data_IF_478531637556
#
_entry.id   IF_478531637556
#
_cell.length_a   1.000
_cell.length_b   1.000
_cell.length_c   1.000
_cell.angle_alpha   90.00
_cell.angle_beta   90.00
_cell.angle_gamma   90.00
#
_symmetry.space_group_name_H-M   'P 1'
#
loop_
_entity.id
_entity.type
_entity.pdbx_description
1 polymer ?
#
# COMPACT_ATOMS: atom_id res chain seq x y z
N UNK A 1 -29.84 -12.43 29.01
CA UNK A 1 -29.13 -13.66 28.42
C UNK A 1 -28.55 -13.18 26.87
N UNK A 2 -27.44 -13.18 26.98
CA UNK A 2 -26.56 -13.35 25.54
C UNK A 2 -26.74 -14.43 24.96
N UNK A 3 -27.50 -14.38 23.68
CA UNK A 3 -27.47 -15.84 22.85
C UNK A 3 -26.10 -15.97 22.25
N UNK A 4 -25.24 -17.10 22.75
CA UNK A 4 -23.83 -17.45 22.19
C UNK A 4 -24.34 -17.69 19.96
N UNK A 5 -24.12 -16.86 19.63
CA UNK A 5 -24.17 -17.02 18.30
C UNK A 5 -22.97 -17.89 18.10
N UNK A 6 -23.66 -18.93 16.55
CA UNK A 6 -22.93 -20.05 16.13
C UNK A 6 -21.43 -19.43 15.93
N UNK A 7 -20.42 -19.86 15.27
CA UNK A 7 -19.66 -19.82 14.66
C UNK A 7 -19.79 -18.70 13.07
N UNK A 8 -21.01 -19.55 12.53
CA UNK A 8 -21.73 -19.23 11.14
C UNK A 8 -22.17 -17.97 11.11
N UNK A 9 -22.88 -17.94 12.17
CA UNK A 9 -23.73 -16.35 12.70
C UNK A 9 -22.78 -15.83 12.98
N UNK A 10 -21.93 -15.67 13.94
CA UNK A 10 -20.88 -14.63 14.02
C UNK A 10 -19.72 -14.43 12.74
N UNK A 11 -19.91 -14.68 11.74
CA UNK A 11 -19.31 -14.56 10.40
C UNK A 11 -20.16 -13.83 9.83
N UNK A 12 -21.33 -14.33 9.13
CA UNK A 12 -22.08 -13.69 8.87
C UNK A 12 -22.45 -12.09 9.56
N UNK A 13 -22.49 -11.91 10.86
CA UNK A 13 -22.86 -10.63 11.37
C UNK A 13 -21.91 -9.70 11.44
N UNK A 14 -20.42 -10.09 10.68
CA UNK A 14 -19.13 -9.34 10.63
C UNK A 14 -18.69 -8.62 9.27
N UNK A 15 -20.16 -9.27 8.45
CA UNK A 15 -19.44 -8.53 6.79
C UNK A 15 -20.41 -7.31 6.89
N UNK A 16 -21.20 -6.82 7.26
CA UNK A 16 -21.73 -5.07 7.06
C UNK A 16 -20.61 -4.48 7.95
N UNK A 17 -19.83 -4.73 9.10
CA UNK A 17 -18.59 -3.97 9.90
C UNK A 17 -17.51 -4.02 9.34
N UNK A 18 -17.27 -5.05 8.24
CA UNK A 18 -15.92 -5.19 7.52
C UNK A 18 -16.01 -4.11 6.20
N UNK A 19 -17.23 -3.94 5.82
CA UNK A 19 -17.68 -3.66 4.64
C UNK A 19 -17.65 -2.23 5.04
N UNK A 20 -17.98 -1.67 5.86
CA UNK A 20 -18.12 0.04 5.96
C UNK A 20 -16.40 0.31 6.90
N UNK A 21 -15.78 -0.66 7.43
CA UNK A 21 -14.77 -0.21 8.18
C UNK A 21 -14.03 -0.20 6.83
N UNK A 22 -13.49 -0.78 5.73
CA UNK A 22 -13.05 -1.05 4.68
C UNK A 22 -13.39 0.43 3.72
N UNK A 23 -14.57 1.11 3.36
CA UNK A 23 -14.91 2.60 3.20
C UNK A 23 -15.05 2.98 3.89
N UNK A 24 -14.74 3.38 5.19
CA UNK A 24 -14.12 4.17 6.08
C UNK A 24 -12.55 4.81 6.13
N UNK A 25 -11.64 3.34 6.14
CA UNK A 25 -10.20 3.58 5.98
C UNK A 25 -9.76 3.87 4.82
N UNK A 26 -10.52 4.00 4.22
CA UNK A 26 -10.41 4.25 2.45
C UNK A 26 -11.22 5.92 2.27
N UNK A 27 -11.72 6.73 3.36
CA UNK A 27 -12.28 7.72 3.54
C UNK A 27 -13.82 8.23 2.43
N UNK A 28 -14.13 7.21 2.25
CA UNK A 28 -15.34 7.04 0.85
C UNK A 28 -16.06 7.54 2.18
N UNK A 29 -16.92 8.70 1.77
CA UNK A 29 -18.65 9.36 2.97
C UNK A 29 -19.57 7.94 1.54
N UNK A 30 -20.79 7.81 2.20
CA UNK A 30 -22.05 7.37 1.77
C UNK A 30 -22.35 7.46 0.74
N UNK A 31 -22.24 8.88 0.42
CA UNK A 31 -22.49 9.34 -1.40
C UNK A 31 -21.47 8.64 -2.30
N UNK A 32 -20.21 8.86 -2.23
CA UNK A 32 -18.90 8.23 -2.65
C UNK A 32 -19.31 6.50 -2.96
N UNK A 33 -19.67 5.61 -1.76
CA UNK A 33 -20.21 4.10 -1.81
C UNK A 33 -21.15 4.09 -2.70
N UNK A 34 -22.30 5.26 -2.63
CA UNK A 34 -23.57 4.90 -3.90
C UNK A 34 -22.94 4.95 -5.18
N UNK A 35 -21.72 5.96 -5.54
CA UNK A 35 -21.03 6.39 -6.74
C UNK A 35 -20.50 4.88 -7.12
N UNK A 36 -19.75 4.51 -6.40
CA UNK A 36 -19.46 2.83 -6.32
C UNK A 36 -19.64 2.27 -6.68
N UNK A 37 -20.70 1.78 -6.22
CA UNK A 37 -21.72 0.61 -6.05
C UNK A 37 -22.87 0.84 -6.91
N UNK A 38 -22.90 1.82 -7.85
CA UNK A 38 -23.96 2.03 -8.92
C UNK A 38 -24.00 1.25 -9.64
N UNK A 39 -23.38 0.03 -10.58
CA UNK A 39 -23.70 -1.21 -11.24
C UNK A 39 -24.62 -2.26 -10.31
N UNK A 40 -24.62 -2.76 -8.68
CA UNK A 40 -25.82 -3.21 -8.18
C UNK A 40 -26.73 -2.47 -7.78
N UNK A 41 -27.43 -1.05 -7.74
CA UNK A 41 -28.29 -0.09 -7.86
C UNK A 41 -28.76 -0.17 -6.00
N UNK A 42 -27.45 0.08 -5.54
CA UNK A 42 -27.08 0.58 -4.01
C UNK A 42 -27.32 1.93 -4.11
N UNK A 43 -28.34 2.31 -3.43
CA UNK A 43 -29.23 3.46 -2.87
C UNK A 43 -28.80 4.08 -1.18
N UNK A 44 -28.47 5.36 -1.11
CA UNK A 44 -28.60 6.01 -0.01
C UNK A 44 -29.31 6.04 1.06
N UNK A 45 -30.69 5.25 0.66
CA UNK A 45 -31.29 4.33 1.77
C UNK A 45 -31.31 3.05 2.04
N UNK A 46 -30.51 2.11 1.39
CA UNK A 46 -30.19 1.55 1.94
C UNK A 46 -28.76 1.34 2.98
N UNK A 47 -27.78 2.34 2.66
CA UNK A 47 -26.46 2.35 3.15
C UNK A 47 -26.54 3.16 4.38
N UNK A 48 -28.07 3.68 4.52
CA UNK A 48 -28.12 4.54 5.77
C UNK A 48 -28.52 3.64 6.91
N UNK A 49 -28.84 1.93 6.61
CA UNK A 49 -29.24 0.49 7.54
C UNK A 49 -28.04 -0.25 7.21
N UNK A 50 -27.37 -0.13 8.25
CA UNK A 50 -26.34 -1.05 8.10
C UNK A 50 -26.89 -2.85 8.11
N UNK A 51 -27.75 -3.19 8.63
CA UNK A 51 -28.33 -4.11 8.60
C UNK A 51 -29.33 -4.54 7.15
N UNK A 52 -29.37 -3.52 6.37
CA UNK A 52 -29.92 -3.41 5.17
C UNK A 52 -29.13 -3.79 3.71
N UNK A 53 -27.83 -3.12 4.10
CA UNK A 53 -26.76 -3.65 3.43
C UNK A 53 -26.18 -4.55 3.10
N UNK A 54 -26.30 -6.07 4.23
CA UNK A 54 -25.80 -6.60 4.18
C UNK A 54 -26.51 -7.71 3.17
N UNK A 55 -28.19 -7.52 2.82
CA UNK A 55 -29.17 -8.28 1.73
C UNK A 55 -28.22 -7.50 0.62
N UNK A 56 -27.53 -6.49 0.38
CA UNK A 56 -26.99 -6.36 -1.36
C UNK A 56 -25.33 -6.65 -1.25
N UNK A 57 -25.06 -6.87 -0.36
CA UNK A 57 -23.56 -7.47 -0.06
C UNK A 57 -23.21 -9.10 -0.85
N UNK A 58 -24.10 -8.85 -2.25
CA UNK A 58 -23.71 -10.47 -2.40
C UNK A 58 -22.43 -10.62 -2.86
N UNK A 59 -22.00 -11.97 -3.20
CA UNK A 59 -21.09 -12.40 -3.33
C UNK A 59 -19.81 -11.69 -4.31
N UNK A 60 -20.95 -11.33 -5.52
CA UNK A 60 -20.14 -10.60 -7.12
C UNK A 60 -19.50 -8.92 -6.62
N UNK A 61 -20.35 -8.24 -5.04
CA UNK A 61 -20.12 -6.96 -4.60
C UNK A 61 -19.00 -7.24 -3.99
N UNK A 62 -18.94 -9.01 -3.04
CA UNK A 62 -17.76 -8.99 -1.97
C UNK A 62 -16.44 -9.18 -2.86
N UNK A 63 -16.84 -9.94 -4.22
CA UNK A 63 -15.48 -10.46 -5.17
C UNK A 63 -14.96 -8.91 -5.65
N UNK A 64 -15.93 -7.80 -6.19
CA UNK A 64 -15.48 -6.91 -7.16
C UNK A 64 -14.77 -5.87 -5.66
N UNK A 65 -15.02 -5.71 -4.77
CA UNK A 65 -14.45 -5.01 -3.51
C UNK A 65 -12.91 -5.49 -3.00
N UNK A 66 -13.23 -6.84 -2.73
CA UNK A 66 -11.84 -7.54 -2.63
C UNK A 66 -10.56 -7.14 -3.44
N UNK A 67 -11.36 -7.57 -4.96
CA UNK A 67 -10.30 -7.18 -6.06
C UNK A 67 -10.14 -5.62 -6.32
N UNK A 68 -10.76 -4.70 -6.15
CA UNK A 68 -10.56 -3.44 -5.94
C UNK A 68 -9.98 -3.07 -5.03
N UNK A 69 -9.74 -2.90 -3.79
CA UNK A 69 -9.00 -2.68 -2.47
C UNK A 69 -7.98 -3.33 -2.20
N UNK A 70 -7.70 -5.03 -3.44
CA UNK A 70 -6.20 -6.17 -2.54
C UNK A 70 -6.27 -6.51 -1.49
N UNK A 71 -7.85 -6.64 -0.94
CA UNK A 71 -8.49 -7.22 0.06
C UNK A 71 -8.37 -8.60 0.34
N UNK A 72 -8.22 -9.26 1.49
CA UNK A 72 -8.67 -10.73 1.54
C UNK A 72 -9.97 -10.90 1.49
N UNK A 73 -10.35 -11.84 0.23
CA UNK A 73 -12.34 -12.02 0.01
C UNK A 73 -13.19 -13.04 1.33
N UNK A 74 -12.28 -13.84 2.12
CA UNK A 74 -12.70 -14.06 3.59
C UNK A 74 -12.70 -13.36 4.48
N UNK A 75 -11.95 -12.53 4.01
CA UNK A 75 -12.00 -11.47 5.31
C UNK A 75 -13.00 -10.77 5.00
N UNK A 76 -13.60 -10.87 3.73
CA UNK A 76 -14.71 -9.68 3.89
C UNK A 76 -16.30 -10.55 4.02
N UNK A 77 -15.52 -11.87 4.17
CA UNK A 77 -17.08 -12.60 4.57
C UNK A 77 -17.26 -12.93 6.03
N UNK A 78 -16.31 -12.42 6.54
CA UNK A 78 -15.96 -12.53 8.07
C UNK A 78 -15.59 -13.40 8.89
N UNK A 79 -15.03 -14.43 7.88
CA UNK A 79 -13.80 -14.99 8.59
C UNK A 79 -12.21 -14.51 9.12
N UNK A 80 -12.08 -15.36 10.18
CA UNK A 80 -11.02 -14.87 10.74
C UNK A 80 -9.52 -14.76 10.53
N UNK A 81 -9.55 -14.15 8.96
CA UNK A 81 -8.17 -13.74 8.49
C UNK A 81 -7.68 -12.94 8.41
N UNK A 82 -6.53 -12.17 8.37
CA UNK A 82 -5.82 -11.14 7.87
C UNK A 82 -6.37 -10.47 6.78
N UNK A 83 -6.99 -9.07 7.11
CA UNK A 83 -7.84 -8.00 5.75
C UNK A 83 -6.80 -7.69 4.76
N UNK A 84 -5.43 -7.45 5.19
CA UNK A 84 -4.60 -7.35 3.55
C UNK A 84 -4.24 -8.72 3.00
N UNK A 85 -4.15 -8.84 1.91
CA UNK A 85 -3.29 -9.33 1.09
C UNK A 85 -1.87 -8.97 1.18
N UNK A 86 -0.97 -9.67 1.79
CA UNK A 86 0.65 -9.60 2.00
C UNK A 86 1.27 -10.27 0.59
N UNK A 87 2.15 -9.50 -0.45
CA UNK A 87 2.95 -9.98 -0.69
C UNK A 87 3.86 -10.14 -0.17
N UNK A 88 5.28 -11.13 -0.94
CA UNK A 88 6.46 -11.05 -0.16
C UNK A 88 7.53 -10.88 -1.49
N UNK A 89 8.73 -10.29 -1.68
CA UNK A 89 9.75 -10.31 -1.91
C UNK A 89 10.74 -11.13 -1.36
N UNK A 90 12.17 -11.74 -2.14
CA UNK A 90 13.21 -12.54 -1.26
C UNK A 90 14.56 -11.69 -1.23
N UNK A 91 14.26 -10.65 -2.55
CA UNK A 91 15.45 -9.88 -2.97
C UNK A 91 14.58 -8.79 -3.92
N UNK A 92 15.57 -7.58 -3.77
CA UNK A 92 15.30 -6.21 -4.39
C UNK A 92 14.78 -5.98 -5.99
N UNK A 93 15.36 -7.28 -6.62
CA UNK A 93 15.53 -7.36 -8.10
C UNK A 93 13.64 -8.28 -8.12
N UNK A 94 13.24 -9.15 -7.36
CA UNK A 94 11.54 -9.48 -7.29
C UNK A 94 10.88 -8.05 -7.11
N UNK A 95 11.16 -7.26 -5.84
CA UNK A 95 10.50 -6.26 -5.76
C UNK A 95 10.06 -5.34 -6.85
N UNK A 96 11.36 -4.95 -7.73
CA UNK A 96 11.51 -4.80 -9.24
C UNK A 96 10.53 -5.22 -9.92
N UNK A 97 10.64 -6.11 -10.46
CA UNK A 97 9.42 -7.37 -10.91
C UNK A 97 7.63 -6.99 -10.28
N UNK A 98 7.67 -7.12 -9.14
CA UNK A 98 6.56 -6.43 -8.77
C UNK A 98 6.01 -5.05 -9.10
N UNK A 99 6.97 -4.65 -8.77
CA UNK A 99 6.77 -2.86 -9.08
C UNK A 99 6.14 -2.44 -10.97
N UNK A 100 6.60 -3.61 -11.30
CA UNK A 100 6.90 -3.51 -12.65
C UNK A 100 5.45 -3.88 -13.21
N UNK A 101 4.85 -5.27 -12.58
CA UNK A 101 3.84 -6.06 -12.90
C UNK A 101 2.49 -5.19 -12.45
N UNK A 102 2.76 -4.30 -11.34
CA UNK A 102 1.90 -3.26 -10.77
C UNK A 102 2.04 -2.17 -11.60
N UNK A 103 2.52 -1.40 -12.00
CA UNK A 103 3.02 -0.46 -13.31
C UNK A 103 2.16 -1.00 -14.29
N UNK A 104 2.42 -2.17 -14.77
CA UNK A 104 1.81 -2.36 -16.21
C UNK A 104 0.63 -2.58 -16.06
N UNK A 105 -0.07 -2.95 -15.04
CA UNK A 105 -1.83 -2.84 -14.52
C UNK A 105 -2.29 -1.71 -14.87
N UNK A 106 -2.10 -0.64 -14.54
CA UNK A 106 -2.11 0.92 -14.05
C UNK A 106 -2.50 1.52 -15.32
N UNK A 107 -1.69 0.88 -16.85
CA UNK A 107 -1.53 1.76 -18.18
C UNK A 107 -2.34 1.55 -19.02
N UNK A 108 -3.82 1.53 -17.95
CA UNK A 108 -4.18 1.40 -19.45
C UNK A 108 -5.48 2.83 -20.19
N UNK A 109 -4.74 3.85 -19.13
CA UNK A 109 -5.59 4.91 -19.42
C UNK A 109 -4.70 6.42 -20.01
N UNK A 110 -3.81 6.13 -20.24
CA UNK A 110 -3.06 6.85 -21.26
C UNK A 110 -2.65 8.49 -20.11
N UNK A 111 -3.11 8.08 -18.84
CA UNK A 111 -2.60 9.22 -18.11
C UNK A 111 -1.50 9.06 -17.12
N UNK A 112 -0.60 9.80 -16.94
CA UNK A 112 0.61 9.34 -16.36
C UNK A 112 0.10 8.42 -15.03
N UNK A 113 0.53 7.45 -14.40
CA UNK A 113 0.51 7.05 -13.08
C UNK A 113 -0.26 7.58 -12.04
N UNK A 114 -0.55 8.17 -11.14
CA UNK A 114 -0.96 8.36 -10.32
C UNK A 114 -0.75 7.37 -8.82
N UNK A 115 1.02 7.12 -8.93
CA UNK A 115 0.93 6.04 -8.23
C UNK A 115 2.69 6.80 -7.15
N UNK A 116 2.40 6.40 -6.12
CA UNK A 116 3.51 7.07 -5.40
C UNK A 116 4.28 5.54 -4.63
N UNK A 117 5.64 5.33 -4.53
CA UNK A 117 6.09 4.54 -4.01
C UNK A 117 6.94 5.16 -2.64
N UNK A 118 6.81 4.32 -1.53
CA UNK A 118 6.51 4.60 -0.67
C UNK A 118 7.67 3.46 0.67
N UNK A 119 9.08 3.94 1.04
CA UNK A 119 9.71 3.48 1.59
C UNK A 119 9.55 3.75 3.39
N UNK A 120 9.31 2.64 3.94
CA UNK A 120 9.36 2.24 5.34
C UNK A 120 10.09 1.77 6.10
N UNK A 121 11.15 2.51 6.97
CA UNK A 121 12.04 2.13 7.56
C UNK A 121 11.59 1.83 9.17
N UNK A 122 12.03 0.80 9.67
CA UNK A 122 11.43 0.69 11.16
C UNK A 122 12.81 1.28 12.00
N UNK A 123 12.52 1.61 13.16
CA UNK A 123 13.06 2.93 13.73
C UNK A 123 13.71 1.76 15.22
N UNK A 124 14.47 0.85 15.07
CA UNK A 124 14.83 -0.22 15.91
C UNK A 124 15.95 0.01 16.99
N UNK A 125 16.11 1.41 16.75
CA UNK A 125 16.70 1.93 18.14
C UNK A 125 16.75 3.32 18.54
N UNK A 126 16.24 3.94 19.46
CA UNK A 126 16.12 5.23 19.76
C UNK A 126 17.57 5.84 20.20
N UNK A 127 18.78 4.81 20.41
CA UNK A 127 19.86 5.04 21.14
C UNK A 127 21.35 5.31 19.81
N UNK A 128 20.73 4.99 18.57
CA UNK A 128 21.70 4.72 17.76
C UNK A 128 21.75 5.85 17.12
N UNK A 129 22.75 6.89 17.48
CA UNK A 129 22.76 8.40 17.16
C UNK A 129 23.64 8.20 15.82
N UNK A 130 24.36 7.27 15.68
CA UNK A 130 25.71 6.64 14.66
C UNK A 130 24.72 6.47 13.44
N UNK A 131 24.94 7.45 12.50
CA UNK A 131 25.10 7.81 10.62
C UNK A 131 24.60 6.25 10.10
N UNK A 132 25.47 5.50 10.59
CA UNK A 132 25.82 4.43 9.54
C UNK A 132 24.42 3.62 9.67
N UNK A 133 23.63 3.18 8.92
CA UNK A 133 22.71 1.62 8.72
C UNK A 133 23.78 0.47 9.00
N UNK A 134 24.44 0.72 9.99
CA UNK A 134 25.37 -0.91 9.99
C UNK A 134 24.33 -1.56 11.03
N UNK A 135 23.41 -1.50 11.09
CA UNK A 135 22.29 -2.59 11.46
C UNK A 135 21.11 -3.16 11.10
N UNK A 136 20.72 -4.13 10.71
CA UNK A 136 19.84 -5.03 9.96
C UNK A 136 18.91 -4.24 10.31
N UNK A 137 18.13 -3.25 9.43
CA UNK A 137 17.18 -2.52 9.63
C UNK A 137 16.29 -3.26 8.13
N UNK A 138 15.06 -3.20 9.16
CA UNK A 138 13.77 -3.30 7.80
C UNK A 138 13.53 -2.56 7.24
N UNK A 139 13.07 -2.81 6.21
CA UNK A 139 12.61 -1.92 4.57
C UNK A 139 11.58 -2.42 4.51
N UNK A 140 10.42 -1.84 4.57
CA UNK A 140 8.91 -1.81 4.08
C UNK A 140 8.91 -1.41 2.82
N UNK A 141 7.56 -1.76 1.25
CA UNK A 141 7.59 -1.24 0.59
C UNK A 141 5.82 -1.19 0.70
N UNK A 142 5.28 0.21 0.55
CA UNK A 142 3.85 0.39 0.29
C UNK A 142 3.82 1.04 -1.43
N UNK A 143 2.91 0.54 -2.37
CA UNK A 143 2.60 1.09 -3.40
C UNK A 143 1.35 1.87 -2.96
N UNK A 144 1.06 3.36 -3.30
CA UNK A 144 0.21 4.23 -3.50
C UNK A 144 -0.42 4.19 -5.27
N UNK A 145 -1.95 4.14 -5.60
CA UNK A 145 -2.71 4.47 -6.73
C UNK A 145 -3.80 5.00 -6.20
N UNK A 146 -4.20 6.00 -6.93
CA UNK A 146 -5.61 6.37 -7.41
C UNK A 146 -5.87 5.59 -8.49
N UNK A 147 -6.97 4.70 -8.21
CA UNK A 147 -7.46 4.40 -9.25
C UNK A 147 -8.88 4.99 -9.14
N UNK A 148 -9.07 4.55 -10.56
CA UNK A 148 -10.52 5.16 -11.12
C UNK A 148 -11.39 4.22 -10.90
N UNK A 149 -12.69 4.01 -9.91
CA UNK A 149 -13.55 3.24 -9.51
C UNK A 149 -15.27 3.26 -10.20
N UNK A 150 -15.59 3.34 -10.93
CA UNK A 150 -16.87 3.67 -11.61
C UNK A 150 -17.05 5.44 -11.32
N UNK A 151 -16.00 5.96 -11.96
CA UNK A 151 -15.87 7.26 -12.11
C UNK A 151 -15.39 7.84 -10.71
N UNK A 152 -15.23 7.41 -9.80
CA UNK A 152 -14.94 7.88 -8.48
C UNK A 152 -13.19 6.86 -8.37
N UNK A 153 -12.20 8.39 -8.27
CA UNK A 153 -11.09 8.01 -7.88
C UNK A 153 -10.30 7.85 -6.40
N UNK A 154 -10.29 6.85 -5.80
CA UNK A 154 -10.08 5.98 -5.06
C UNK A 154 -8.71 5.68 -4.57
N UNK A 155 -7.94 6.22 -3.53
CA UNK A 155 -6.72 5.64 -2.97
C UNK A 155 -6.59 4.35 -2.76
N UNK A 156 -5.71 3.54 -3.33
CA UNK A 156 -5.85 2.37 -3.32
C UNK A 156 -3.73 2.29 -2.52
N UNK A 157 -3.84 1.67 -0.97
CA UNK A 157 -2.43 1.07 -0.65
C UNK A 157 -2.09 -0.50 -0.70
N UNK A 158 -1.30 -0.76 -1.30
CA UNK A 158 -0.74 -2.24 -1.44
C UNK A 158 0.63 -1.95 -0.74
N UNK A 159 0.69 -3.47 0.08
CA UNK A 159 2.02 -3.50 0.80
C UNK A 159 2.70 -4.69 -0.24
N UNK A 160 3.83 -4.24 -0.57
CA UNK A 160 4.67 -5.17 -1.25
C UNK A 160 5.48 -6.28 -0.97
N UNK A 161 5.71 -6.17 0.45
CA UNK A 161 6.45 -6.45 1.58
C UNK A 161 7.68 -5.82 2.16
N UNK A 162 8.72 -6.69 2.73
CA UNK A 162 9.97 -6.01 3.64
C UNK A 162 11.02 -6.84 3.29
N UNK A 163 12.57 -6.31 3.16
CA UNK A 163 13.49 -6.51 3.56
C UNK A 163 14.36 -5.99 4.23
N UNK A 164 15.34 -7.16 4.80
CA UNK A 164 16.75 -6.54 5.56
C UNK A 164 17.79 -5.58 4.75
N UNK A 165 17.97 -4.41 4.98
CA UNK A 165 19.21 -3.88 4.53
C UNK A 165 20.44 -3.82 5.57
N UNK A 166 21.36 -4.93 5.05
CA UNK A 166 22.82 -5.00 5.36
C UNK A 166 23.85 -3.56 5.11
N UNK A 167 23.56 -3.72 4.20
CA UNK A 167 24.83 -2.04 3.45
C UNK A 167 24.19 -1.66 2.08
N UNK A 168 24.06 -0.18 2.50
CA UNK A 168 23.62 0.89 1.71
C UNK A 168 24.57 1.19 0.71
N UNK A 169 25.92 0.64 0.43
CA UNK A 169 26.93 1.33 -0.80
C UNK A 169 27.03 0.47 -1.48
N UNK A 170 26.30 -1.06 -1.27
CA UNK A 170 26.87 -1.64 -2.48
C UNK A 170 25.66 -2.74 -2.72
N UNK A 171 24.28 -2.68 -1.98
CA UNK A 171 23.37 -3.62 -2.18
C UNK A 171 22.27 -3.27 -3.21
N UNK A 172 21.58 -4.48 -3.38
CA UNK A 172 20.43 -4.10 -4.70
C UNK A 172 19.38 -3.36 -4.14
N UNK A 173 19.62 -3.02 -2.81
CA UNK A 173 18.43 -1.47 -2.38
C UNK A 173 19.04 -0.62 -2.66
N UNK A 174 20.22 -0.09 -2.75
CA UNK A 174 20.61 1.27 -3.35
C UNK A 174 19.99 1.09 -4.84
N UNK A 175 20.35 0.08 -6.14
CA UNK A 175 19.91 -0.06 -7.04
C UNK A 175 18.53 0.34 -7.23
N UNK A 176 17.65 -0.21 -6.48
CA UNK A 176 16.13 -0.42 -6.19
C UNK A 176 15.86 0.83 -5.92
N UNK A 177 16.07 1.80 -4.71
CA UNK A 177 15.95 3.19 -4.78
C UNK A 177 16.14 4.19 -5.97
N UNK A 178 17.45 3.92 -6.82
CA UNK A 178 17.73 4.51 -8.16
C UNK A 178 16.70 4.47 -8.68
N UNK A 179 16.46 2.92 -9.09
CA UNK A 179 15.74 2.51 -10.27
C UNK A 179 13.91 3.41 -9.78
N UNK A 180 13.73 3.68 -8.87
CA UNK A 180 12.32 4.25 -8.32
C UNK A 180 12.66 5.55 -8.83
N UNK A 181 13.94 6.57 -8.40
CA UNK A 181 13.95 7.44 -9.04
C UNK A 181 13.88 7.96 -10.46
N UNK A 182 14.69 7.23 -11.03
CA UNK A 182 14.52 6.93 -12.76
C UNK A 182 13.04 6.87 -13.14
N UNK A 183 12.45 5.82 -12.31
CA UNK A 183 10.92 6.23 -12.60
C UNK A 183 10.00 7.44 -12.47
N UNK A 184 10.27 7.75 -11.67
CA UNK A 184 9.52 9.45 -11.06
C UNK A 184 10.22 10.50 -12.44
N UNK A 185 11.64 10.42 -12.96
CA UNK A 185 12.04 10.85 -13.95
C UNK A 185 11.48 10.68 -15.31
N UNK A 186 10.90 9.66 -15.43
CA UNK A 186 10.50 9.27 -16.75
C UNK A 186 9.10 9.18 -16.69
N UNK A 187 8.34 10.04 -15.61
CA UNK A 187 6.80 10.28 -15.07
C UNK A 187 6.08 8.80 -14.95
N UNK A 188 6.86 7.86 -14.56
CA UNK A 188 5.86 6.55 -14.31
C UNK A 188 5.87 6.29 -12.86
N UNK A 189 6.54 7.00 -12.02
CA UNK A 189 6.03 6.87 -10.62
C UNK A 189 5.49 8.64 -10.58
N UNK A 190 5.09 9.08 -9.80
CA UNK A 190 4.64 10.64 -9.28
C UNK A 190 5.79 10.63 -8.14
N UNK A 191 5.86 10.24 -7.26
CA UNK A 191 6.68 10.42 -6.24
C UNK A 191 7.29 9.16 -5.52
N UNK A 192 8.49 9.16 -4.81
CA UNK A 192 9.09 8.34 -3.80
C UNK A 192 9.11 8.91 -2.46
N UNK A 193 8.53 8.46 -1.80
CA UNK A 193 8.32 9.05 -0.16
C UNK A 193 9.04 8.14 0.91
N UNK A 194 9.73 8.15 1.78
CA UNK A 194 10.53 7.86 2.96
C UNK A 194 9.84 8.18 4.19
N UNK A 195 9.57 6.93 5.09
CA UNK A 195 9.15 7.57 6.41
C UNK A 195 9.79 6.16 7.56
N UNK A 196 10.20 7.05 9.02
CA UNK A 196 10.94 6.06 9.71
C UNK A 196 9.54 5.97 10.44
N UNK A 197 9.32 4.71 10.69
CA UNK A 197 8.06 3.80 10.93
C UNK A 197 8.05 3.24 12.49
N UNK A 198 7.26 2.92 13.44
CA UNK A 198 7.22 2.43 14.61
C UNK A 198 7.25 0.95 14.06
N UNK A 199 8.50 -0.02 14.72
CA UNK A 199 8.08 -1.31 14.18
C UNK A 199 6.60 -2.30 14.39
N UNK A 200 5.81 -2.12 15.21
CA UNK A 200 5.14 -2.39 15.58
C UNK A 200 4.07 -2.21 14.39
N UNK A 201 3.84 -1.04 13.70
CA UNK A 201 2.81 -0.74 12.30
C UNK A 201 3.46 -1.75 11.31
N UNK A 202 5.21 -1.40 11.28
CA UNK A 202 5.47 -2.53 10.39
C UNK A 202 5.24 -4.04 10.46
N UNK A 203 5.02 -4.22 11.65
CA UNK A 203 4.19 -5.88 11.73
C UNK A 203 3.24 -5.94 11.43
N UNK A 204 2.48 -4.39 11.53
CA UNK A 204 0.69 -5.17 11.36
C UNK A 204 0.45 -5.15 9.90
N UNK A 205 1.86 -4.22 8.89
CA UNK A 205 1.49 -4.50 7.61
C UNK A 205 2.28 -5.75 6.97
N UNK A 206 3.18 -6.61 7.53
CA UNK A 206 4.05 -7.36 7.60
C UNK A 206 2.71 -8.86 7.37
N UNK A 207 1.84 -9.05 8.29
CA UNK A 207 1.28 -9.86 9.13
C UNK A 207 -0.57 -9.54 8.56
N UNK A 208 -0.07 -8.53 7.82
CA UNK A 208 -1.42 -8.15 6.93
C UNK A 208 -2.79 -7.86 7.67
N UNK A 209 -2.33 -7.82 9.13
CA UNK A 209 -3.21 -7.81 10.27
C UNK A 209 -4.04 -6.11 10.20
N UNK A 210 -3.49 -5.30 9.79
CA UNK A 210 -4.30 -4.20 9.10
C UNK A 210 -4.74 -3.53 7.79
N UNK A 211 -5.84 -2.73 7.32
CA UNK A 211 -5.34 -2.25 5.94
C UNK A 211 -3.94 -1.16 5.63
N UNK A 212 -3.40 -1.46 4.61
CA UNK A 212 -2.29 -0.70 4.60
C UNK A 212 -2.43 1.26 4.40
N UNK A 213 -3.40 1.14 3.88
CA UNK A 213 -3.97 2.96 3.74
C UNK A 213 -4.17 3.13 5.55
N UNK A 214 -4.87 2.53 6.17
CA UNK A 214 -5.00 2.44 7.24
C UNK A 214 -4.01 2.58 8.09
N UNK A 215 -3.18 2.14 8.29
CA UNK A 215 -1.32 2.04 8.59
C UNK A 215 -0.34 2.99 8.16
N UNK A 216 -0.48 3.55 6.92
CA UNK A 216 0.12 4.65 6.27
C UNK A 216 -0.82 6.12 6.61
N UNK A 217 -1.91 6.20 6.70
CA UNK A 217 -2.75 7.33 7.38
C UNK A 217 -1.97 7.82 8.86
N UNK A 218 -1.92 6.58 9.61
CA UNK A 218 -1.29 6.34 10.70
C UNK A 218 0.03 7.10 10.76
N UNK A 219 0.97 6.62 9.83
CA UNK A 219 2.18 7.13 9.87
C UNK A 219 2.90 8.24 9.37
N UNK A 220 1.77 8.40 8.76
CA UNK A 220 1.86 9.66 7.81
C UNK A 220 1.55 11.14 9.30
N UNK A 221 0.62 10.48 10.24
CA UNK A 221 0.03 11.68 10.97
C UNK A 221 1.11 11.90 12.64
N UNK A 222 1.86 10.49 12.67
CA UNK A 222 3.31 10.53 13.22
C UNK A 222 4.11 11.71 12.69
N UNK A 223 4.34 11.81 11.59
CA UNK A 223 5.39 12.74 10.81
C UNK A 223 4.39 14.11 11.17
N UNK A 224 3.63 14.13 10.74
CA UNK A 224 3.06 15.57 10.59
C UNK A 224 2.67 16.07 12.51
N UNK A 225 2.54 15.72 13.18
CA UNK A 225 2.13 15.93 14.56
C UNK A 225 2.73 15.59 15.37
N UNK A 226 3.98 14.80 15.59
CA UNK A 226 5.36 14.74 16.37
C UNK A 226 6.01 15.96 16.69
N UNK A 227 6.41 16.54 17.61
CA UNK A 227 7.08 17.30 18.26
C UNK A 227 8.40 16.68 18.07
N UNK A 228 8.51 15.41 18.24
CA UNK A 228 9.60 14.67 18.50
C UNK A 228 10.53 14.25 16.66
N UNK A 229 11.65 15.25 17.34
CA UNK A 229 12.54 15.04 16.49
C UNK A 229 13.00 14.30 15.25
N UNK A 230 12.78 13.01 16.02
CA UNK A 230 13.38 11.65 15.51
C UNK A 230 12.53 11.00 14.43
N UNK A 231 11.33 11.52 14.81
CA UNK A 231 9.93 10.81 13.90
C UNK A 231 10.16 11.76 12.37
N UNK A 232 10.66 13.23 13.06
CA UNK A 232 10.67 14.50 11.85
C UNK A 232 12.07 14.02 10.89
N UNK A 233 13.00 13.56 11.75
CA UNK A 233 14.39 12.87 11.05
C UNK A 233 13.45 12.11 9.54
N UNK A 234 13.43 12.75 8.48
CA UNK A 234 13.25 11.87 7.53
C UNK A 234 14.54 11.06 7.21
N UNK A 235 14.78 10.06 6.26
CA UNK A 235 16.11 9.40 5.86
C UNK A 235 16.89 10.17 5.83
N UNK A 236 18.20 10.05 5.68
CA UNK A 236 19.39 10.91 6.25
C UNK A 236 19.95 11.16 4.93
N UNK A 237 20.77 12.54 4.44
CA UNK A 237 20.87 12.91 3.08
C UNK A 237 21.65 11.89 2.78
N UNK A 238 22.39 11.46 3.17
CA UNK A 238 23.43 10.18 2.56
C UNK A 238 22.39 8.87 1.87
N UNK A 239 21.28 8.30 2.93
CA UNK A 239 20.22 7.37 1.96
C UNK A 239 19.40 8.09 0.76
N UNK A 240 18.81 9.01 0.73
CA UNK A 240 18.34 9.77 -0.13
C UNK A 240 19.36 9.93 -1.06
N UNK A 241 20.26 9.56 -0.97
CA UNK A 241 21.32 9.85 -2.37
C UNK A 241 21.35 9.03 -3.39
N UNK A 242 20.41 8.10 -3.55
CA UNK A 242 20.63 6.98 -4.81
C UNK A 242 19.19 7.78 -5.63
N UNK A 243 18.12 8.39 -4.80
CA UNK A 243 17.16 9.58 -5.76
C UNK A 243 17.72 10.60 -6.13
N UNK A 244 18.74 11.20 -5.47
CA UNK A 244 18.92 12.62 -5.99
C UNK A 244 19.94 12.04 -6.80
N UNK A 245 20.85 11.45 -7.39
CA UNK A 245 21.73 10.96 -8.00
C UNK A 245 21.71 9.74 -8.36
N UNK A 246 20.17 9.04 -9.33
CA UNK A 246 20.31 7.96 -9.29
C UNK A 246 21.10 7.51 -10.42
N UNK A 247 21.93 7.86 -11.44
CA UNK A 247 23.00 7.13 -12.38
C UNK A 247 24.14 6.83 -11.90
N UNK A 248 24.72 7.48 -10.76
CA UNK A 248 25.78 6.88 -10.13
C UNK A 248 25.48 5.25 -9.58
N UNK A 249 24.50 4.96 -9.08
CA UNK A 249 24.14 3.99 -8.46
C UNK A 249 23.26 2.92 -9.64
N UNK A 250 23.12 2.92 -10.40
CA UNK A 250 22.28 2.50 -11.71
C UNK A 250 23.53 1.24 -12.35
N UNK A 251 23.19 0.56 -12.51
CA UNK A 251 23.81 -0.50 -13.20
C UNK A 251 23.03 -1.11 -14.23
N UNK A 252 23.12 -1.42 -15.83
CA UNK A 252 22.78 -1.82 -17.03
C UNK A 252 21.90 -2.52 -16.27
N UNK A 253 21.65 -3.24 -15.63
CA UNK A 253 20.37 -4.60 -15.24
C UNK A 253 19.03 -3.29 -14.34
N UNK A 254 19.46 -2.51 -13.61
CA UNK A 254 18.83 -1.52 -13.20
C UNK A 254 17.86 -0.86 -14.46
N UNK A 255 18.60 -0.49 -15.54
CA UNK A 255 18.43 0.17 -16.41
C UNK A 255 17.75 -0.58 -17.29
N UNK A 256 17.77 -1.67 -18.06
CA UNK A 256 17.37 -2.33 -18.82
C UNK A 256 15.80 -2.92 -17.93
N UNK A 257 15.58 -2.80 -16.84
CA UNK A 257 14.49 -2.81 -16.13
C UNK A 257 13.32 -1.78 -15.90
N UNK A 258 14.40 -0.68 -15.96
CA UNK A 258 13.27 0.60 -16.12
C UNK A 258 13.31 0.73 -17.46
N UNK A 259 13.67 0.10 -18.76
CA UNK A 259 13.54 0.36 -19.86
C UNK A 259 12.40 -0.72 -20.30
N UNK A 260 12.33 -1.81 -19.84
CA UNK A 260 10.50 -2.82 -19.47
C UNK A 260 9.46 -2.12 -19.20
N UNK A 261 9.52 -1.29 -17.61
CA UNK A 261 8.49 -0.64 -17.13
C UNK A 261 8.05 0.33 -18.07
N UNK A 262 9.05 1.19 -18.60
CA UNK A 262 8.72 2.11 -19.76
C UNK A 262 7.93 2.17 -20.67
N UNK A 263 8.71 0.77 -21.25
CA UNK A 263 8.19 0.59 -22.25
C UNK A 263 6.42 -0.45 -22.09
N UNK A 264 6.24 -1.51 -21.33
CA UNK A 264 4.92 -1.42 -21.09
C UNK A 264 3.91 -0.46 -20.83
N UNK A 265 4.22 0.21 -20.49
CA UNK A 265 3.49 1.66 -19.83
C UNK A 265 3.19 2.62 -21.21
N UNK A 266 4.00 2.65 -21.85
CA UNK A 266 3.53 3.43 -23.09
C UNK A 266 2.18 3.01 -24.16
N UNK A 267 1.21 3.99 -24.37
CA UNK A 267 -0.19 3.82 -24.89
C UNK A 267 0.60 3.27 -26.75
N UNK A 268 -0.55 1.82 -26.78
CA UNK A 268 0.12 1.94 -28.17
C UNK A 268 -0.54 2.53 -29.21
#
# INVERSE_FOLDING_TARGET
MRETLTPGQAAVSRIPERFWLLMDEHGLSPSSVVTLLSGWNIGLSILANRERTMDYLTTSVLDQLAEWFGVNREWLEGAAVPPAVVHGFRDWYQAAELLRDRLAGAGHSGKPANTEIIFLRDNLSPDNESNDIQGNTRVGICLAQYKLMNGLPVKIVEYLGQQLVFDTHKNPFTGFMSLCGLLVERNRLTDVQTFTTPAHLLELLYSGAALPVSVLSKIRNLHLNSHDQHYKKSWTARERRPLIAPQEYITDEWEFIAGEITDITQPK
#
